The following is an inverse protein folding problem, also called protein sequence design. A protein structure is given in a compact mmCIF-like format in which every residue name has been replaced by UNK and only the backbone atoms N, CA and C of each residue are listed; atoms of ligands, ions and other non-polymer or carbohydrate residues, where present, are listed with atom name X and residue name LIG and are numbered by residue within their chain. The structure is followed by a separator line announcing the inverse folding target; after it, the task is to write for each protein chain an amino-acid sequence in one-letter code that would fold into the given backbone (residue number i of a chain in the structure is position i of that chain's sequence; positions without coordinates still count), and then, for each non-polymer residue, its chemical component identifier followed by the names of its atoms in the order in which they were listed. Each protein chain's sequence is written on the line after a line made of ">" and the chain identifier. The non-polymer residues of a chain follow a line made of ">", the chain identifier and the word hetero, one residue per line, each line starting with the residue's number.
data_IF_797601566691
#
_entry.id   IF_797601566691
#
_cell.length_a   1.000
_cell.length_b   1.000
_cell.length_c   1.000
_cell.angle_alpha   90.00
_cell.angle_beta   90.00
_cell.angle_gamma   90.00
#
_symmetry.space_group_name_H-M   'P 1'
#
loop_
_entity.id
_entity.type
_entity.pdbx_description
1 polymer ?
#
# COMPACT_ATOMS: atom_id res chain seq x y z
N UNK A 1 -13.48 -1.83 2.19
CA UNK A 1 -12.61 -1.37 2.67
C UNK A 1 -11.75 -0.88 1.38
N UNK A 2 -11.26 -1.18 0.00
CA UNK A 2 -11.01 -0.72 -1.14
C UNK A 2 -12.57 -0.54 -2.08
N UNK A 3 -11.96 0.72 -2.77
CA UNK A 3 -13.07 1.22 -3.62
C UNK A 3 -12.85 0.63 -5.00
N UNK A 4 -14.10 0.33 -5.47
CA UNK A 4 -14.30 -0.25 -6.96
C UNK A 4 -13.46 0.24 -7.55
N UNK A 5 -13.17 1.65 -7.72
CA UNK A 5 -12.23 2.20 -8.54
C UNK A 5 -11.16 2.95 -8.15
N UNK A 6 -10.71 2.14 -7.49
CA UNK A 6 -9.11 2.29 -6.56
C UNK A 6 -8.16 2.04 -7.78
N UNK A 7 -7.01 3.05 -7.50
CA UNK A 7 -5.99 3.36 -8.47
C UNK A 7 -4.52 3.16 -7.38
N UNK A 8 -3.81 2.06 -8.20
CA UNK A 8 -2.51 1.41 -7.36
C UNK A 8 -1.29 2.16 -8.55
N UNK A 9 -0.38 2.80 -7.53
CA UNK A 9 0.71 2.99 -8.39
C UNK A 9 1.98 2.33 -7.53
N UNK A 10 2.76 1.37 -8.53
CA UNK A 10 3.63 0.81 -7.74
C UNK A 10 5.03 1.17 -8.41
N UNK A 11 5.93 1.54 -8.03
CA UNK A 11 7.09 1.97 -8.37
C UNK A 11 7.96 0.91 -9.72
N UNK A 12 8.04 -0.18 -9.19
CA UNK A 12 8.52 -1.06 -10.12
C UNK A 12 7.34 -1.80 -11.03
N UNK A 13 6.35 -1.83 -10.80
CA UNK A 13 5.21 -2.64 -11.20
C UNK A 13 4.28 -1.89 -12.20
N UNK A 14 4.22 -0.70 -12.14
CA UNK A 14 3.19 0.49 -12.56
C UNK A 14 1.80 0.55 -12.22
N UNK A 15 0.91 0.73 -12.87
CA UNK A 15 -0.18 1.68 -12.29
C UNK A 15 -1.65 0.05 -12.73
N UNK A 16 -2.18 -0.28 -12.02
CA UNK A 16 -3.54 -1.01 -11.81
C UNK A 16 -4.26 -0.05 -11.66
N UNK A 17 -5.19 -0.41 -12.10
CA UNK A 17 -6.76 0.35 -12.07
C UNK A 17 -8.16 -0.92 -11.72
N UNK A 18 -8.61 -0.16 -10.73
CA UNK A 18 -9.81 -0.99 -10.39
C UNK A 18 -9.31 -2.04 -9.12
N UNK A 19 -10.23 -2.39 -8.16
CA UNK A 19 -9.95 -3.27 -7.15
C UNK A 19 -9.95 -4.58 -7.19
N UNK A 20 -9.95 -5.61 -8.47
CA UNK A 20 -9.82 -6.88 -8.82
C UNK A 20 -8.83 -7.05 -9.48
N UNK A 21 -8.17 -5.97 -10.05
CA UNK A 21 -6.89 -5.63 -10.54
C UNK A 21 -5.90 -5.68 -9.42
N UNK A 22 -6.40 -4.84 -8.25
CA UNK A 22 -5.09 -4.61 -7.27
C UNK A 22 -5.16 -6.18 -6.42
N UNK A 23 -6.64 -6.30 -6.28
CA UNK A 23 -6.45 -7.87 -5.32
C UNK A 23 -5.51 -8.55 -5.90
N UNK A 24 -5.94 -9.07 -7.36
CA UNK A 24 -5.46 -9.93 -7.85
C UNK A 24 -3.62 -9.86 -7.98
N UNK A 25 -3.36 -8.40 -8.53
CA UNK A 25 -1.94 -8.19 -8.02
C UNK A 25 -1.23 -8.52 -6.63
N UNK A 26 -2.06 -8.34 -5.85
CA UNK A 26 -1.68 -8.77 -4.08
C UNK A 26 -1.79 -9.91 -4.08
N UNK A 27 -2.54 -10.99 -4.41
CA UNK A 27 -3.07 -12.57 -4.27
C UNK A 27 -1.58 -12.85 -5.34
N UNK A 28 -1.15 -12.56 -6.44
CA UNK A 28 -0.03 -13.20 -7.05
C UNK A 28 0.93 -13.04 -6.60
N UNK A 29 1.38 -11.50 -5.67
CA UNK A 29 2.72 -11.17 -5.83
C UNK A 29 3.01 -11.58 -4.34
N UNK A 30 2.22 -10.72 -3.65
CA UNK A 30 2.32 -10.86 -2.09
C UNK A 30 1.98 -12.35 -1.11
N UNK A 31 0.33 -12.75 -1.69
CA UNK A 31 0.19 -13.92 -0.79
C UNK A 31 1.15 -15.00 -0.50
N UNK A 32 1.33 -15.12 0.38
CA UNK A 32 2.09 -16.67 0.70
C UNK A 32 3.57 -16.80 0.45
N UNK A 33 4.39 -15.44 -0.13
CA UNK A 33 5.36 -15.35 -0.64
C UNK A 33 5.97 -14.44 -0.31
N UNK A 34 5.25 -13.56 0.99
CA UNK A 34 6.09 -12.38 0.98
C UNK A 34 5.32 -11.59 2.59
N UNK A 35 5.94 -11.45 3.21
CA UNK A 35 5.19 -10.97 5.02
C UNK A 35 5.68 -9.25 4.98
N UNK A 36 4.36 -9.30 5.13
CA UNK A 36 4.45 -7.36 4.85
C UNK A 36 4.37 -6.77 6.79
N UNK A 37 5.13 -5.47 7.02
CA UNK A 37 4.84 -5.13 8.41
C UNK A 37 5.24 -3.54 8.30
N UNK A 38 4.40 -3.16 9.24
CA UNK A 38 4.36 -2.23 9.21
C UNK A 38 5.47 -0.97 10.31
N UNK A 39 6.48 -0.54 9.52
CA UNK A 39 7.57 0.24 10.44
C UNK A 39 6.91 1.29 11.49
N UNK A 40 7.03 0.27 13.02
CA UNK A 40 6.90 1.33 13.82
C UNK A 40 7.56 2.99 13.75
N UNK A 41 6.50 3.97 14.07
CA UNK A 41 6.74 5.40 14.48
C UNK A 41 6.94 6.03 13.12
N UNK A 42 6.21 5.15 12.26
CA UNK A 42 6.30 5.83 10.56
C UNK A 42 5.02 6.13 10.19
N UNK A 43 4.16 5.48 10.83
CA UNK A 43 2.37 5.81 10.19
C UNK A 43 2.35 7.70 10.63
N UNK A 44 1.97 8.25 9.54
CA UNK A 44 1.46 9.56 9.69
C UNK A 44 -0.03 9.27 8.79
N UNK A 45 -0.95 10.36 9.25
CA UNK A 45 -2.67 10.49 9.08
C UNK A 45 -2.86 12.14 9.34
N UNK A 46 -3.06 12.57 7.92
CA UNK A 46 -3.70 13.63 7.76
C UNK A 46 -5.25 13.89 7.20
N UNK A 47 -5.99 15.16 7.66
CA UNK A 47 -7.26 14.75 7.27
C UNK A 47 -7.30 15.52 5.99
N UNK A 48 -8.37 15.47 5.04
CA UNK A 48 -8.48 16.09 3.68
C UNK A 48 -9.75 16.89 4.19
N UNK A 49 -9.61 17.82 3.85
CA UNK A 49 -11.01 18.73 4.00
C UNK A 49 -12.22 18.07 2.82
N UNK A 50 -13.49 17.62 3.17
CA UNK A 50 -14.30 17.39 2.05
C UNK A 50 -13.97 16.00 1.33
N UNK A 51 -13.05 15.23 2.04
CA UNK A 51 -12.79 13.97 1.02
C UNK A 51 -12.39 13.00 2.14
N UNK A 52 -11.48 13.46 2.88
CA UNK A 52 -11.36 11.88 3.85
C UNK A 52 -9.88 12.36 4.43
N UNK A 53 -8.59 11.34 4.47
CA UNK A 53 -7.50 11.70 4.75
C UNK A 53 -6.67 10.74 3.90
N UNK A 54 -5.31 11.10 4.09
CA UNK A 54 -4.29 10.61 3.57
C UNK A 54 -3.24 9.87 4.92
N UNK A 55 -2.82 8.62 4.30
CA UNK A 55 -2.10 7.76 5.64
C UNK A 55 -0.78 7.82 4.39
N UNK A 56 0.29 7.58 5.26
CA UNK A 56 1.60 7.93 5.05
C UNK A 56 2.79 6.89 5.92
N UNK A 57 3.23 5.93 5.18
CA UNK A 57 3.98 5.18 5.83
C UNK A 57 5.30 4.38 5.31
N UNK A 58 5.98 3.49 6.20
CA UNK A 58 7.16 2.76 5.91
C UNK A 58 6.66 1.18 6.08
N UNK A 59 6.67 0.10 4.59
CA UNK A 59 6.35 -1.34 5.18
C UNK A 59 7.50 -1.75 4.97
N UNK A 60 8.22 -2.80 5.50
CA UNK A 60 8.80 -3.90 5.59
C UNK A 60 8.30 -5.16 4.71
N UNK A 61 9.48 -5.91 4.29
CA UNK A 61 9.01 -6.95 3.24
C UNK A 61 9.83 -7.95 3.92
N UNK A 62 9.60 -9.05 4.35
CA UNK A 62 10.28 -10.26 4.52
C UNK A 62 9.92 -11.68 3.51
N UNK A 63 10.84 -11.93 3.07
CA UNK A 63 10.50 -13.21 1.74
C UNK A 63 10.86 -14.16 2.88
N UNK A 64 10.57 -15.29 2.52
CA UNK A 64 10.26 -16.47 3.49
C UNK A 64 11.45 -17.54 2.69
N UNK A 65 11.64 -17.58 1.65
CA UNK A 65 12.80 -18.47 0.96
C UNK A 65 13.71 -17.61 0.55
N UNK A 66 14.04 -16.03 0.69
CA UNK A 66 14.71 -15.18 0.32
C UNK A 66 15.17 -14.79 1.79
N UNK A 67 16.60 -14.23 1.86
CA UNK A 67 17.58 -13.55 3.43
C UNK A 67 17.22 -11.90 3.02
N UNK A 68 16.75 -11.44 1.90
CA UNK A 68 16.47 -10.43 1.88
C UNK A 68 15.47 -10.01 2.64
N UNK A 69 15.52 -8.28 2.73
CA UNK A 69 14.25 -7.78 3.58
C UNK A 69 14.24 -6.69 2.64
N UNK A 70 13.12 -6.64 2.21
CA UNK A 70 13.21 -5.30 1.52
C UNK A 70 12.05 -3.88 2.16
N UNK A 71 11.95 -2.85 1.65
CA UNK A 71 11.59 -1.37 2.47
C UNK A 71 11.32 -0.68 1.16
N UNK A 72 9.46 -0.17 1.75
CA UNK A 72 9.20 0.99 0.67
C UNK A 72 8.27 1.75 1.37
N UNK A 73 8.01 3.00 0.57
CA UNK A 73 7.27 4.01 1.12
C UNK A 73 5.91 3.66 0.70
N UNK A 74 4.68 4.16 1.52
CA UNK A 74 3.42 3.69 0.72
C UNK A 74 2.51 5.28 1.70
N UNK A 75 1.55 5.36 0.70
CA UNK A 75 0.83 6.53 0.54
C UNK A 75 -0.53 5.35 0.33
N UNK A 76 -1.91 6.23 0.90
CA UNK A 76 -2.87 5.54 1.21
C UNK A 76 -4.22 6.88 0.90
N UNK A 77 -4.64 6.95 0.07
CA UNK A 77 -5.63 7.85 -0.04
C UNK A 77 -7.07 7.66 0.50
N UNK A 78 -7.70 7.77 1.56
CA UNK A 78 -9.01 7.18 2.18
C UNK A 78 -10.08 8.00 1.84
N UNK A 79 -10.99 7.90 1.14
CA UNK A 79 -12.34 8.85 0.95
C UNK A 79 -13.51 7.90 2.25
N UNK A 80 -14.48 9.37 2.86
CA UNK A 80 -15.06 9.36 4.03
C UNK A 80 -16.29 9.47 3.00
N UNK A 81 -17.11 8.79 2.53
CA UNK A 81 -18.96 8.88 1.80
C UNK A 81 -19.45 8.45 3.00
N UNK A 82 -20.46 9.56 3.08
CA UNK A 82 -21.25 9.37 4.04
C UNK A 82 -21.11 8.19 5.61
N UNK A 83 -19.92 8.50 5.68
CA UNK A 83 -19.22 7.12 7.05
C UNK A 83 -18.85 6.23 7.03
N UNK A 84 -18.65 5.73 5.62
CA UNK A 84 -17.90 4.55 4.65
C UNK A 84 -16.67 5.32 4.30
N UNK A 85 -15.46 4.38 5.13
CA UNK A 85 -14.12 4.45 4.84
C UNK A 85 -13.65 3.54 3.47
N UNK A 86 -13.08 3.91 2.58
CA UNK A 86 -12.59 3.24 1.31
C UNK A 86 -11.14 3.90 1.20
N UNK A 87 -10.45 3.17 0.93
CA UNK A 87 -9.12 3.62 -0.22
C UNK A 87 -9.13 4.07 -1.46
N UNK A 88 -8.79 4.55 -1.75
CA UNK A 88 -9.26 5.06 -3.32
C UNK A 88 -7.79 5.47 -4.31
N UNK A 89 -6.67 5.53 -4.02
CA UNK A 89 -5.15 5.40 -3.56
C UNK A 89 -4.33 5.04 -2.93
N UNK A 90 -3.65 4.13 -4.06
CA UNK A 90 -2.69 3.66 -2.94
C UNK A 90 -1.10 3.53 -3.93
N UNK A 91 -0.56 4.58 -3.33
CA UNK A 91 0.79 4.54 -4.22
C UNK A 91 2.32 3.49 -3.28
N UNK A 92 2.62 3.11 -3.94
CA UNK A 92 3.87 1.96 -2.72
C UNK A 92 5.39 2.55 -4.12
N UNK A 93 6.19 2.74 -3.09
CA UNK A 93 7.11 3.60 -4.02
C UNK A 93 8.62 3.79 -3.36
N UNK A 94 9.59 4.01 -3.42
CA UNK A 94 11.19 3.87 -3.27
C UNK A 94 11.45 2.55 -2.60
N UNK A 95 11.20 1.63 -3.32
CA UNK A 95 11.54 -0.10 -2.97
C UNK A 95 12.95 -0.23 -3.11
N UNK A 96 13.58 -0.17 -1.63
CA UNK A 96 14.93 -0.92 -1.49
C UNK A 96 15.07 -1.81 -0.55
N UNK A 97 15.94 -2.76 -0.97
CA UNK A 97 16.38 -3.70 -0.49
C UNK A 97 17.16 -3.06 0.83
N UNK A 98 17.08 -3.49 2.37
CA UNK A 98 17.72 -3.39 3.31
C UNK A 98 18.84 -3.71 3.31
N UNK A 99 19.92 -2.50 3.93
CA UNK A 99 21.55 -3.98 4.06
C UNK A 99 20.95 -4.74 5.33
N UNK A 100 21.83 -5.46 5.66
CA UNK A 100 21.89 -6.32 6.58
C UNK A 100 22.86 -5.96 7.75
#
# INVERSE_FOLDING_TARGET
>A
MIADDVEFYHDKTGLALGRQAVVEGMKNNICGKVTRELVPGTLEVYPIAKYGAVEIGIHRFHHPHDHGVGEAKFIHLWQNKEGTWKITRVISFDHQPLAK
#
